data_IF_767302552182
#
_entry.id   IF_767302552182
#
_cell.length_a   1.000
_cell.length_b   1.000
_cell.length_c   1.000
_cell.angle_alpha   90.00
_cell.angle_beta   90.00
_cell.angle_gamma   90.00
#
_symmetry.space_group_name_H-M   'P 1'
#
loop_
_entity.id
_entity.type
_entity.pdbx_description
1 polymer ?
#
# COMPACT_ATOMS: atom_id res chain seq x y z
N UNK A 1 22.20 -3.36 6.83
CA UNK A 1 21.14 -2.26 5.90
C UNK A 1 20.71 -1.11 7.15
N UNK A 2 21.85 -0.09 7.09
CA UNK A 2 21.33 0.84 7.97
C UNK A 2 20.66 1.71 7.41
N UNK A 3 19.32 1.70 7.75
CA UNK A 3 18.37 3.02 7.20
C UNK A 3 17.69 3.49 8.37
N UNK A 4 17.18 4.70 8.79
CA UNK A 4 16.49 5.54 9.49
C UNK A 4 15.39 5.83 8.92
N UNK A 5 14.39 5.13 10.19
CA UNK A 5 12.80 5.25 9.81
C UNK A 5 12.57 6.59 10.54
N UNK A 6 11.69 7.78 9.95
CA UNK A 6 11.64 9.04 10.16
C UNK A 6 10.14 9.10 9.85
N UNK A 7 9.39 9.51 10.78
CA UNK A 7 7.86 10.09 10.66
C UNK A 7 7.99 12.02 9.53
N UNK A 8 7.97 11.64 7.87
CA UNK A 8 7.50 12.75 7.63
C UNK A 8 6.69 13.84 7.77
N UNK A 9 5.49 13.24 8.16
CA UNK A 9 4.38 14.30 8.68
C UNK A 9 3.34 13.63 8.94
N UNK A 10 2.34 14.48 9.42
CA UNK A 10 1.36 13.95 9.99
C UNK A 10 -0.03 14.59 9.62
N UNK A 11 -0.95 14.62 9.11
CA UNK A 11 -1.94 14.94 8.26
C UNK A 11 -3.30 14.47 8.61
N UNK A 12 -4.20 15.36 9.10
CA UNK A 12 -5.46 15.52 9.39
C UNK A 12 -6.21 16.01 7.98
N UNK A 13 -7.23 15.01 7.09
CA UNK A 13 -8.23 15.52 6.35
C UNK A 13 -9.73 14.95 6.74
N UNK A 14 -11.03 15.65 5.92
CA UNK A 14 -11.69 15.56 5.90
C UNK A 14 -12.22 14.54 4.90
N UNK A 15 -11.73 15.20 3.74
CA UNK A 15 -11.86 13.91 2.25
C UNK A 15 -10.61 13.49 1.47
N UNK A 16 -10.63 12.07 1.19
CA UNK A 16 -9.35 11.67 0.38
C UNK A 16 -9.76 12.27 -0.72
N UNK A 17 -9.54 13.43 -1.46
CA UNK A 17 -9.64 14.02 -2.98
C UNK A 17 -8.57 14.05 -3.22
N UNK A 18 -8.33 14.07 -4.41
CA UNK A 18 -7.00 14.55 -5.22
C UNK A 18 -6.58 15.99 -5.12
N UNK A 19 -7.06 16.75 -4.85
CA UNK A 19 -6.44 18.25 -4.75
C UNK A 19 -6.06 18.24 -2.92
N UNK A 20 -6.58 17.37 -1.78
CA UNK A 20 -6.07 17.16 -0.50
C UNK A 20 -4.55 16.39 -0.87
N UNK A 21 -4.64 15.58 -1.50
CA UNK A 21 -3.17 15.01 -1.77
C UNK A 21 -1.85 15.86 -2.48
N UNK A 22 -2.37 16.40 -3.50
CA UNK A 22 -1.47 17.67 -3.96
C UNK A 22 -1.15 18.53 -3.13
N UNK A 23 -2.06 18.91 -2.13
CA UNK A 23 -1.57 19.95 -0.88
C UNK A 23 -0.60 19.35 -0.35
N UNK A 24 -0.94 18.05 0.14
CA UNK A 24 -0.20 17.27 1.15
C UNK A 24 1.77 17.04 0.56
N UNK A 25 1.64 16.74 -0.60
CA UNK A 25 2.70 16.60 -1.55
C UNK A 25 3.75 17.26 -2.10
N UNK A 26 3.05 18.49 -1.79
CA UNK A 26 3.60 19.89 -1.89
C UNK A 26 3.84 20.64 -0.81
N UNK A 27 3.20 20.22 0.08
CA UNK A 27 4.05 20.54 1.64
C UNK A 27 5.52 19.78 1.98
N UNK A 28 5.79 18.63 1.64
CA UNK A 28 6.40 18.00 1.76
C UNK A 28 7.69 18.64 0.96
N UNK A 29 7.30 18.75 -0.24
CA UNK A 29 8.20 19.54 -1.40
C UNK A 29 8.97 20.72 -0.71
N UNK A 30 8.38 21.19 -0.26
CA UNK A 30 8.03 22.99 0.13
C UNK A 30 9.36 22.52 1.32
N UNK A 31 9.14 21.24 2.07
CA UNK A 31 9.57 21.18 3.40
C UNK A 31 10.96 20.60 3.26
N UNK A 32 11.31 20.27 1.66
CA UNK A 32 13.07 20.02 1.34
C UNK A 32 12.90 18.82 0.60
N UNK A 33 11.80 17.95 0.53
CA UNK A 33 11.86 16.45 -0.13
C UNK A 33 11.48 16.76 -1.32
N UNK A 34 13.35 16.91 -2.43
CA UNK A 34 12.87 17.25 -3.41
C UNK A 34 12.94 15.77 -4.23
N UNK A 35 13.52 14.53 -4.18
CA UNK A 35 14.06 13.57 -4.83
C UNK A 35 12.74 12.64 -3.67
N UNK A 36 12.52 11.43 -4.39
CA UNK A 36 11.56 9.95 -4.12
C UNK A 36 11.61 9.13 -5.22
N UNK A 37 12.33 8.25 -4.85
CA UNK A 37 12.69 6.93 -5.85
C UNK A 37 11.41 6.46 -5.67
N UNK A 38 10.53 5.87 -4.74
CA UNK A 38 9.44 5.14 -4.50
C UNK A 38 8.33 5.74 -3.60
N UNK A 39 7.19 5.70 -4.09
CA UNK A 39 6.06 5.63 -3.30
C UNK A 39 5.45 4.38 -3.23
N UNK A 40 5.47 3.71 -2.08
CA UNK A 40 4.46 3.09 -2.04
C UNK A 40 3.28 3.46 -1.20
N UNK A 41 2.02 3.03 -1.88
CA UNK A 41 0.67 3.82 -1.29
C UNK A 41 -0.36 2.66 -1.34
N UNK A 42 -1.29 2.95 -0.51
CA UNK A 42 -2.53 2.21 -0.88
C UNK A 42 -3.31 2.57 -1.85
N UNK A 43 -4.07 1.85 -2.55
CA UNK A 43 -4.91 1.81 -3.40
C UNK A 43 -6.36 2.67 -3.77
N UNK A 44 -5.46 4.17 -3.51
CA UNK A 44 -6.10 5.31 -2.83
C UNK A 44 -6.62 6.00 -4.50
N UNK A 45 -7.94 6.53 -4.37
CA UNK A 45 -8.63 7.05 -5.91
C UNK A 45 -7.49 8.41 -5.81
N UNK A 46 -7.11 8.97 -7.20
CA UNK A 46 -6.50 10.24 -7.27
C UNK A 46 -5.30 10.53 -6.93
N UNK A 47 -4.88 9.61 -6.02
CA UNK A 47 -3.26 9.57 -5.23
C UNK A 47 -2.00 9.25 -6.04
N UNK A 48 -2.12 8.30 -6.77
CA UNK A 48 -0.62 8.39 -8.26
C UNK A 48 -1.31 9.47 -8.80
N UNK A 49 -2.11 10.04 -9.67
CA UNK A 49 -2.29 11.07 -10.19
C UNK A 49 -1.77 12.94 -9.59
N UNK A 50 -2.07 12.42 -8.07
CA UNK A 50 -1.61 13.62 -7.51
C UNK A 50 0.56 13.31 -7.25
N UNK A 51 0.96 11.68 -6.91
CA UNK A 51 2.47 11.82 -6.79
C UNK A 51 2.75 11.99 -8.54
N UNK A 52 2.38 11.77 -9.53
CA UNK A 52 2.83 11.92 -10.91
C UNK A 52 3.19 13.10 -11.04
N UNK A 53 1.82 14.52 -10.22
CA UNK A 53 2.03 15.47 -10.92
C UNK A 53 3.51 16.42 -9.90
N UNK A 54 3.15 15.99 -8.95
CA UNK A 54 4.22 16.34 -7.77
C UNK A 54 6.22 16.11 -7.98
N UNK A 55 5.98 14.48 -7.66
CA UNK A 55 6.91 14.32 -8.49
C UNK A 55 7.19 13.23 -9.70
N UNK A 56 6.93 13.58 -10.81
CA UNK A 56 6.95 12.95 -11.91
C UNK A 56 8.28 11.59 -12.29
N UNK A 57 9.39 11.70 -11.40
CA UNK A 57 10.24 10.94 -11.11
C UNK A 57 10.55 9.93 -10.50
N UNK A 58 9.15 9.50 -9.47
CA UNK A 58 8.92 8.59 -8.75
C UNK A 58 8.82 7.64 -8.84
N UNK A 59 8.74 6.57 -8.64
CA UNK A 59 8.49 5.36 -9.40
C UNK A 59 6.88 5.46 -8.21
N UNK A 60 5.59 4.85 -8.61
CA UNK A 60 4.55 4.22 -7.50
C UNK A 60 4.38 2.62 -7.47
N UNK A 61 4.43 2.45 -6.39
CA UNK A 61 4.13 0.78 -5.70
C UNK A 61 2.81 0.84 -5.19
N UNK A 62 2.17 0.18 -5.89
CA UNK A 62 0.54 0.08 -5.30
C UNK A 62 0.59 -0.98 -3.83
N UNK A 63 0.33 -1.33 -2.78
CA UNK A 63 0.36 -2.00 -1.87
C UNK A 63 -0.15 -2.94 -2.36
N UNK A 64 0.86 -4.51 -2.19
CA UNK A 64 -0.03 -5.81 -2.26
C UNK A 64 -0.80 -6.28 -1.63
N UNK A 65 -0.41 -5.89 -0.70
CA UNK A 65 -1.48 -6.75 0.73
C UNK A 65 -2.70 -5.51 0.90
N UNK A 66 -2.94 -4.42 0.68
CA UNK A 66 -4.37 -3.63 0.35
C UNK A 66 -4.76 -4.41 -1.32
N UNK A 67 -4.26 -4.69 -1.99
CA UNK A 67 -4.72 -4.94 -3.15
C UNK A 67 -5.56 -6.36 -3.20
N UNK A 68 -4.73 -7.14 -1.79
CA UNK A 68 -5.41 -8.83 -1.51
C UNK A 68 -6.57 -8.55 -0.73
N UNK A 69 -6.22 -7.48 0.17
CA UNK A 69 -7.81 -7.38 0.68
C UNK A 69 -9.12 -6.63 0.05
N UNK A 70 -8.45 -5.87 -0.97
CA UNK A 70 -10.05 -5.47 -1.50
C UNK A 70 -10.49 -6.38 -2.51
N UNK A 71 -9.45 -7.36 -3.37
CA UNK A 71 -9.96 -8.60 -3.88
C UNK A 71 -10.57 -9.47 -3.44
N UNK A 72 -10.39 -9.92 -2.51
CA UNK A 72 -11.10 -11.21 -1.44
C UNK A 72 -12.06 -10.35 -0.93
N UNK A 73 -12.82 -9.32 -1.18
CA UNK A 73 -14.01 -8.36 -0.05
C UNK A 73 -14.95 -9.30 -0.48
N UNK A 74 -14.88 -9.34 -1.67
CA UNK A 74 -15.95 -9.78 -2.73
C UNK A 74 -16.00 -11.98 -3.12
N UNK A 75 -15.13 -12.16 -2.57
CA UNK A 75 -14.98 -13.79 -2.96
C UNK A 75 -15.74 -14.54 -1.74
N UNK A 76 -15.98 -15.26 -2.10
CA UNK A 76 -16.80 -16.27 -1.21
C UNK A 76 -16.46 -16.85 -0.42
N UNK A 77 -16.46 -17.53 0.86
CA UNK A 77 -15.68 -18.04 1.64
C UNK A 77 -15.08 -19.31 1.60
N UNK A 78 -15.76 -20.34 0.65
CA UNK A 78 -15.71 -21.60 0.33
C UNK A 78 -14.05 -21.22 -0.63
N UNK A 79 -14.06 -20.27 -1.32
CA UNK A 79 -13.19 -20.54 -2.88
C UNK A 79 -12.02 -19.44 -2.44
N UNK A 80 -12.05 -18.62 -0.71
CA UNK A 80 -10.85 -17.92 -0.65
C UNK A 80 -10.10 -18.88 -0.25
N UNK A 81 -9.77 -19.57 0.08
CA UNK A 81 -8.66 -20.21 0.66
C UNK A 81 -7.79 -20.62 -0.59
N UNK A 82 -8.45 -21.26 -1.75
CA UNK A 82 -8.52 -22.08 -3.09
C UNK A 82 -7.46 -20.68 -3.86
N UNK A 83 -8.07 -19.64 -3.83
CA UNK A 83 -8.05 -18.21 -4.72
C UNK A 83 -6.45 -18.01 -3.70
N UNK A 84 -6.76 -17.73 -3.09
CA UNK A 84 -5.55 -16.78 -2.00
C UNK A 84 -4.27 -17.82 -2.17
N UNK A 85 -4.23 -18.96 -2.13
CA UNK A 85 -3.32 -19.85 -2.78
C UNK A 85 -2.95 -19.90 -4.48
N UNK A 86 -3.52 -19.38 -4.98
CA UNK A 86 -3.25 -19.06 -6.65
C UNK A 86 -2.74 -17.60 -6.58
N UNK A 87 -3.22 -16.91 -5.57
CA UNK A 87 -2.94 -15.12 -5.90
C UNK A 87 -1.98 -15.11 -5.56
N UNK A 88 -1.05 -16.37 -4.02
CA UNK A 88 -0.13 -16.27 -3.70
C UNK A 88 1.33 -16.81 -4.99
N UNK A 89 1.02 -17.49 -5.69
CA UNK A 89 1.79 -17.57 -7.25
C UNK A 89 2.09 -16.45 -7.87
N UNK A 90 1.59 -15.30 -7.53
CA UNK A 90 1.47 -14.32 -8.48
C UNK A 90 2.71 -13.53 -7.90
N UNK A 91 1.87 -12.57 -6.48
CA UNK A 91 3.07 -12.33 -5.76
C UNK A 91 4.51 -12.44 -5.13
N UNK A 92 4.08 -13.79 -5.04
CA UNK A 92 5.79 -14.39 -4.36
C UNK A 92 6.50 -14.94 -5.69
N UNK A 93 6.28 -14.84 -7.31
CA UNK A 93 6.96 -15.16 -7.92
C UNK A 93 8.09 -13.89 -7.94
N UNK A 94 9.54 -14.88 -8.74
CA UNK A 94 10.56 -14.37 -8.68
C UNK A 94 11.15 -12.93 -9.64
N UNK A 95 10.25 -13.59 -10.88
CA UNK A 95 9.87 -12.34 -12.03
C UNK A 95 8.72 -11.31 -12.37
N UNK A 96 9.19 -10.58 -13.06
CA UNK A 96 7.85 -10.17 -13.49
C UNK A 96 7.10 -10.64 -14.47
N UNK A 97 7.98 -11.10 -15.59
CA UNK A 97 7.37 -12.19 -16.37
C UNK A 97 6.89 -13.66 -15.94
N UNK A 98 7.16 -13.97 -14.96
CA UNK A 98 6.85 -15.45 -14.13
C UNK A 98 5.38 -14.93 -13.84
N UNK A 99 5.71 -13.90 -12.71
CA UNK A 99 3.93 -13.05 -12.14
C UNK A 99 3.16 -12.94 -13.01
N UNK A 100 3.18 -12.49 -14.42
CA UNK A 100 2.39 -12.32 -15.22
C UNK A 100 1.73 -13.67 -15.74
N UNK A 101 2.94 -14.50 -16.17
CA UNK A 101 2.28 -16.02 -16.21
C UNK A 101 1.59 -16.73 -15.59
N UNK A 102 1.61 -16.17 -14.20
CA UNK A 102 0.90 -16.84 -13.00
C UNK A 102 -0.49 -16.73 -13.17
N UNK A 103 -0.62 -14.69 -13.60
CA UNK A 103 -1.78 -13.79 -13.61
C UNK A 103 -2.89 -14.58 -14.41
N UNK A 104 -1.88 -15.05 -15.54
CA UNK A 104 -2.52 -15.26 -16.67
C UNK A 104 -3.40 -16.93 -16.39
N UNK A 105 -2.70 -17.52 -15.62
CA UNK A 105 -3.27 -18.65 -15.39
C UNK A 105 -4.16 -18.57 -13.58
N UNK A 106 -4.55 -17.72 -13.07
CA UNK A 106 -5.04 -16.89 -12.18
C UNK A 106 -6.87 -16.36 -13.12
N UNK A 107 -6.45 -15.89 -14.67
CA UNK A 107 -7.91 -15.13 -15.26
C UNK A 107 -7.91 -16.33 -15.12
N UNK A 108 -7.65 -16.90 -16.13
CA UNK A 108 -8.42 -18.38 -16.82
C UNK A 108 -9.28 -19.43 -15.71
N UNK A 109 -8.84 -19.05 -14.48
CA UNK A 109 -9.06 -20.39 -13.49
C UNK A 109 -10.24 -19.44 -13.20
N UNK A 110 -10.13 -17.82 -12.83
CA UNK A 110 -11.05 -17.16 -11.02
C UNK A 110 -11.82 -16.34 -12.51
N UNK A 111 -11.55 -15.61 -13.39
CA UNK A 111 -11.95 -14.34 -14.32
C UNK A 111 -13.50 -14.82 -14.59
N UNK A 112 -14.20 -15.78 -14.74
CA UNK A 112 -15.29 -16.43 -14.78
C UNK A 112 -16.16 -15.73 -13.51
N UNK A 113 -15.67 -16.40 -12.66
CA UNK A 113 -16.02 -16.15 -11.60
C UNK A 113 -16.32 -14.91 -10.33
N UNK A 114 -14.54 -14.29 -10.33
CA UNK A 114 -14.60 -13.06 -10.15
C UNK A 114 -14.06 -12.13 -10.71
N UNK A 115 -14.79 -11.66 -11.99
CA UNK A 115 -14.04 -10.72 -12.87
C UNK A 115 -13.58 -9.79 -12.41
N UNK A 116 -13.94 -8.87 -11.31
CA UNK A 116 -13.63 -8.03 -10.44
C UNK A 116 -12.19 -7.89 -10.39
N UNK A 117 -12.14 -9.48 -9.35
CA UNK A 117 -10.84 -9.56 -8.52
C UNK A 117 -9.64 -9.62 -10.04
N UNK A 118 -9.86 -9.83 -11.48
CA UNK A 118 -8.66 -9.98 -12.12
C UNK A 118 -8.53 -8.60 -12.58
N UNK A 119 -9.44 -7.79 -12.76
CA UNK A 119 -9.98 -6.92 -13.54
C UNK A 119 -8.90 -5.74 -12.64
N UNK A 120 -8.90 -5.73 -11.32
CA UNK A 120 -8.24 -4.91 -10.21
C UNK A 120 -6.90 -5.27 -10.38
N UNK A 121 -6.47 -6.44 -10.83
CA UNK A 121 -5.37 -6.58 -11.03
C UNK A 121 -4.66 -6.33 -12.02
N UNK A 122 -5.60 -6.69 -13.33
CA UNK A 122 -4.87 -6.26 -14.14
C UNK A 122 -4.70 -4.69 -14.77
N UNK A 123 -5.64 -4.07 -14.01
CA UNK A 123 -5.56 -2.54 -14.55
C UNK A 123 -4.73 -2.04 -13.37
N UNK A 124 -4.23 -2.43 -12.40
CA UNK A 124 -3.35 -2.23 -11.53
C UNK A 124 -2.09 -2.67 -11.88
N UNK A 125 -1.74 -3.62 -12.74
CA UNK A 125 -0.46 -4.16 -12.78
C UNK A 125 1.12 -3.64 -12.83
N UNK A 126 0.76 -2.14 -13.49
CA UNK A 126 1.82 -1.82 -13.63
C UNK A 126 2.76 -1.12 -12.79
N UNK A 127 1.68 -0.77 -11.58
CA UNK A 127 2.10 -0.41 -10.04
C UNK A 127 1.93 -1.26 -9.07
N UNK A 128 1.52 -2.19 -10.25
CA UNK A 128 1.94 -3.28 -8.43
C UNK A 128 3.08 -4.27 -8.58
N UNK A 129 4.03 -4.48 -9.84
CA UNK A 129 4.70 -5.00 -10.50
C UNK A 129 6.25 -4.14 -10.14
N UNK A 130 6.23 -2.98 -9.69
CA UNK A 130 7.36 -2.37 -9.71
C UNK A 130 8.36 -2.90 -8.73
N UNK A 131 7.88 -3.33 -7.90
CA UNK A 131 8.47 -3.96 -6.45
C UNK A 131 9.33 -5.12 -7.29
N UNK A 132 9.34 -5.81 -8.63
CA UNK A 132 10.04 -6.60 -9.28
C UNK A 132 11.49 -6.34 -9.80
N UNK A 133 12.04 -4.75 -9.96
CA UNK A 133 12.92 -3.96 -10.28
C UNK A 133 13.58 -3.74 -9.52
N UNK A 134 13.15 -3.17 -7.81
CA UNK A 134 14.19 -3.73 -6.79
C UNK A 134 14.63 -5.24 -6.11
N UNK A 135 15.52 -5.28 -5.37
CA UNK A 135 16.29 -6.59 -5.02
C UNK A 135 15.91 -6.83 -4.10
N UNK A 136 15.50 -8.47 -3.64
CA UNK A 136 14.76 -9.07 -3.01
C UNK A 136 14.61 -8.84 -1.34
N UNK A 137 16.19 -8.29 -0.93
CA UNK A 137 15.72 -7.46 0.68
C UNK A 137 14.22 -6.28 0.45
N UNK A 138 14.64 -5.69 -0.44
CA UNK A 138 13.50 -4.33 -0.62
C UNK A 138 12.22 -5.12 -1.09
N UNK A 139 12.18 -5.78 -1.28
CA UNK A 139 10.79 -6.69 -1.76
C UNK A 139 10.22 -7.12 -0.76
N UNK A 140 10.85 -7.49 0.76
CA UNK A 140 10.75 -8.12 1.77
C UNK A 140 10.09 -6.90 2.99
N UNK A 141 10.75 -5.93 2.57
CA UNK A 141 9.99 -4.88 3.44
C UNK A 141 8.75 -4.38 2.68
N UNK A 142 8.60 -4.34 1.23
CA UNK A 142 7.10 -3.89 1.02
C UNK A 142 5.65 -4.79 1.22
N UNK A 143 6.38 -6.04 1.61
CA UNK A 143 5.19 -7.12 1.74
C UNK A 143 5.14 -7.00 3.07
N UNK A 144 6.12 -6.60 4.10
CA UNK A 144 6.51 -6.56 5.50
C UNK A 144 5.68 -5.75 6.34
N UNK A 145 3.94 -5.44 6.83
CA UNK A 145 3.39 -4.17 7.31
C UNK A 145 4.15 -4.20 9.06
N UNK A 146 4.61 -4.90 9.72
CA UNK A 146 5.20 -5.11 10.83
C UNK A 146 5.71 -3.41 11.31
N UNK A 147 6.11 -2.85 10.69
CA UNK A 147 6.43 -1.70 11.25
C UNK A 147 5.73 -0.39 11.24
N UNK A 148 4.77 -0.45 10.52
CA UNK A 148 3.34 -0.13 10.33
C UNK A 148 2.55 -0.07 11.32
N UNK A 149 2.23 -1.34 11.50
CA UNK A 149 1.50 -1.78 12.38
C UNK A 149 1.85 -1.90 14.07
N UNK A 150 2.89 -1.88 13.98
CA UNK A 150 3.44 -1.33 15.50
C UNK A 150 3.25 -0.13 15.78
N UNK A 151 3.47 0.55 15.22
CA UNK A 151 3.42 2.19 15.23
C UNK A 151 1.46 2.68 15.18
N UNK A 152 0.56 2.10 14.36
CA UNK A 152 -0.52 2.03 14.88
C UNK A 152 -1.29 1.17 16.03
N UNK A 153 -0.13 0.44 16.15
CA UNK A 153 -0.88 -0.23 17.61
C UNK A 153 -0.79 0.56 18.84
N UNK A 154 0.71 1.45 18.99
CA UNK A 154 1.36 2.79 20.24
C UNK A 154 -0.15 3.50 19.37
N UNK A 155 -0.41 4.12 18.13
CA UNK A 155 -1.09 5.05 18.34
C UNK A 155 -2.67 4.45 19.02
N UNK A 156 -3.15 3.28 18.71
CA UNK A 156 -4.41 3.06 18.94
C UNK A 156 -4.26 2.75 20.45
N UNK A 157 -3.23 2.11 21.06
CA UNK A 157 -3.16 2.43 22.74
C UNK A 157 -2.76 3.91 23.33
N UNK A 158 -3.11 4.70 22.84
CA UNK A 158 -2.60 6.65 23.28
C UNK A 158 -4.31 6.97 22.66
N UNK A 159 -4.97 6.46 21.63
CA UNK A 159 -6.37 7.23 21.46
C UNK A 159 -7.59 6.19 22.11
N UNK A 160 -7.14 5.25 22.54
CA UNK A 160 -8.49 4.19 22.93
C UNK A 160 -9.18 4.92 23.87
N UNK A 161 -9.11 6.03 24.72
CA UNK A 161 -10.07 6.47 25.81
C UNK A 161 -10.30 7.86 25.28
N UNK A 162 -10.17 8.31 24.40
CA UNK A 162 -10.63 9.75 23.58
C UNK A 162 -12.04 9.51 23.07
N UNK A 163 -13.23 9.60 23.00
CA UNK A 163 -14.56 9.45 22.65
C UNK A 163 -14.95 10.17 22.04
N UNK A 164 -14.12 11.57 21.28
CA UNK A 164 -14.38 12.16 20.56
C UNK A 164 -13.17 12.60 19.67
N UNK A 165 -12.40 11.53 18.58
CA UNK A 165 -11.68 11.70 17.68
C UNK A 165 -12.65 11.96 16.74
N UNK A 166 -13.00 12.91 16.41
CA UNK A 166 -13.57 13.13 14.66
C UNK A 166 -12.71 12.86 13.25
N UNK A 167 -13.24 11.66 12.33
CA UNK A 167 -12.77 11.35 11.09
C UNK A 167 -11.33 12.14 11.16
N UNK A 168 -10.24 11.63 11.52
CA UNK A 168 -8.86 11.42 11.30
C UNK A 168 -8.34 10.68 9.77
N UNK A 169 -7.93 10.63 9.24
CA UNK A 169 -6.68 9.94 8.44
C UNK A 169 -5.19 10.27 8.99
N UNK A 170 -4.51 9.01 9.18
CA UNK A 170 -3.35 9.17 9.75
C UNK A 170 -2.68 8.68 8.93
N UNK A 171 -1.83 10.08 8.13
CA UNK A 171 -0.99 10.11 7.01
C UNK A 171 0.46 9.62 7.81
N UNK A 172 1.19 8.59 7.75
CA UNK A 172 2.78 8.51 8.14
C UNK A 172 3.22 8.23 6.88
N UNK A 173 4.76 8.80 6.72
CA UNK A 173 5.31 8.59 5.47
C UNK A 173 6.38 8.19 6.64
N UNK A 174 7.04 6.66 5.69
CA UNK A 174 8.33 6.13 6.64
C UNK A 174 9.51 5.95 5.47
N UNK A 175 10.40 7.35 5.80
CA UNK A 175 12.05 6.79 5.11
C UNK A 175 12.65 5.67 5.50
N UNK A 176 12.80 5.13 3.93
CA UNK A 176 14.07 4.18 4.53
C UNK A 176 15.28 4.66 3.69
N UNK A 177 16.64 4.75 4.28
CA UNK A 177 17.79 4.98 3.47
C UNK A 177 18.29 3.89 3.26
N UNK A 178 18.64 3.17 2.12
CA UNK A 178 19.32 2.32 1.90
C UNK A 178 19.95 2.59 0.48
N UNK A 179 21.94 2.29 1.20
CA UNK A 179 22.68 2.67 -0.38
C UNK A 179 22.73 4.05 -0.77
N UNK A 180 22.51 5.03 0.11
CA UNK A 180 22.20 6.43 -0.33
C UNK A 180 20.67 6.65 -1.12
N UNK A 181 19.71 5.45 -1.46
CA UNK A 181 18.57 5.79 -1.99
C UNK A 181 17.83 6.27 -0.88
N UNK A 182 16.60 7.03 -1.15
CA UNK A 182 15.66 7.26 -0.37
C UNK A 182 14.74 6.47 -0.99
N UNK A 183 13.54 5.87 -0.26
CA UNK A 183 12.75 5.02 -0.11
C UNK A 183 11.59 4.96 0.46
N UNK A 184 10.67 5.63 0.48
CA UNK A 184 9.56 6.31 0.81
C UNK A 184 7.98 5.34 0.80
N UNK A 185 7.80 4.87 2.19
CA UNK A 185 6.33 4.04 2.50
C UNK A 185 5.50 4.97 3.03
N UNK A 186 4.49 5.12 1.97
CA UNK A 186 3.76 6.35 2.89
C UNK A 186 2.47 5.45 2.80
N UNK A 187 2.09 5.25 4.23
CA UNK A 187 0.87 4.27 4.89
C UNK A 187 -0.29 4.73 5.22
N UNK A 188 -1.34 5.29 4.43
CA UNK A 188 -2.67 5.58 4.67
C UNK A 188 -3.70 5.22 5.42
N UNK A 189 -4.14 5.65 6.80
CA UNK A 189 -5.02 4.85 7.69
C UNK A 189 -6.40 6.01 7.16
N UNK A 190 -7.48 5.01 6.85
CA UNK A 190 -8.66 5.47 6.41
C UNK A 190 -9.66 5.24 7.95
N UNK A 191 -9.75 5.85 9.03
CA UNK A 191 -10.67 6.10 10.12
C UNK A 191 -11.85 6.07 10.66
N UNK A 192 -12.16 5.78 9.13
CA UNK A 192 -14.02 5.90 9.12
C UNK A 192 -14.43 5.07 10.08
N UNK A 193 -15.40 5.13 11.07
CA UNK A 193 -16.48 4.68 11.83
C UNK A 193 -16.74 3.46 11.96
N UNK A 194 -15.66 2.95 13.03
CA UNK A 194 -16.04 1.72 13.86
C UNK A 194 -16.26 0.22 13.01
N UNK A 195 -15.72 0.28 11.61
CA UNK A 195 -15.42 -0.89 11.23
C UNK A 195 -14.02 -0.84 10.04
N UNK A 196 -13.01 -1.64 10.01
CA UNK A 196 -12.16 -1.64 9.47
C UNK A 196 -11.22 -0.78 9.27
N UNK A 197 -10.59 -0.80 10.37
CA UNK A 197 -9.13 0.01 10.86
C UNK A 197 -8.41 -0.77 11.61
N UNK A 198 -7.57 -2.21 10.52
CA UNK A 198 -6.26 -2.45 10.24
C UNK A 198 -6.08 -3.47 12.54
N UNK A 199 -6.34 -4.20 12.50
CA UNK A 199 -6.02 -5.25 13.12
C UNK A 199 -5.76 -6.11 11.91
N UNK A 200 -4.47 -6.54 12.29
CA UNK A 200 -3.46 -7.70 11.95
C UNK A 200 -3.39 -8.23 13.35
N UNK A 201 -4.32 -9.29 13.41
CA UNK A 201 -3.57 -10.46 14.47
C UNK A 201 -2.97 -11.87 13.11
N UNK A 202 -2.28 -12.02 13.27
CA UNK A 202 -1.77 -13.37 12.66
C UNK A 202 -1.90 -14.20 13.56
N UNK A 203 -2.67 -15.63 14.40
CA UNK A 203 -2.06 -16.60 14.42
C UNK A 203 -1.03 -17.40 13.51
N UNK A 204 0.28 -17.85 14.38
CA UNK A 204 1.33 -18.43 14.00
C UNK A 204 2.54 -18.00 13.28
#
# INVERSE_FOLDING_TARGET
MDGLKEVLGMYVGENESSKYWLMVLNDLKNRGLEDVLIFATDNLPGFSQAITAVYPKAEIQKCIIHQIRNSTRYVSYKDIRELMKDLKTVYKANTENTALIQLDYFEDKWGKKYPSCVSSWRNNWAELSTFFKYPPEIRKLMYTTNTIENFNRQLRKVTKNKNNISNRFFFRKESLFSNGKCYIQVDIKNERLGSNTCSVKYFL
#
